data_IF_156278646975
#
_entry.id   IF_156278646975
#
_cell.length_a   1.000
_cell.length_b   1.000
_cell.length_c   1.000
_cell.angle_alpha   90.00
_cell.angle_beta   90.00
_cell.angle_gamma   90.00
#
_symmetry.space_group_name_H-M   'P 1'
#
loop_
_entity.id
_entity.type
_entity.pdbx_description
1 polymer ?
#
# COMPACT_ATOMS: atom_id res chain seq x y z
N UNK A 1 -3.70 -14.81 28.86
CA UNK A 1 -2.09 -15.15 28.89
C UNK A 1 -1.26 -13.85 29.60
N UNK A 2 -0.64 -14.09 30.66
CA UNK A 2 0.00 -13.24 31.23
C UNK A 2 1.48 -12.50 29.75
N UNK A 3 1.63 -11.71 30.48
CA UNK A 3 2.46 -11.00 29.18
C UNK A 3 3.96 -10.80 29.71
N UNK A 4 4.77 -11.34 28.78
CA UNK A 4 6.10 -11.33 29.24
C UNK A 4 7.28 -10.41 28.60
N UNK A 5 8.17 -10.55 29.01
CA UNK A 5 9.65 -9.63 28.53
C UNK A 5 9.60 -9.08 27.46
N UNK A 6 9.37 -9.94 26.14
CA UNK A 6 9.53 -9.58 24.84
C UNK A 6 8.28 -9.29 23.91
N UNK A 7 7.23 -9.53 24.94
CA UNK A 7 5.70 -9.70 24.46
C UNK A 7 5.09 -8.51 23.27
N UNK A 8 5.64 -7.23 24.15
CA UNK A 8 5.56 -5.97 22.94
C UNK A 8 6.41 -6.05 21.63
N UNK A 9 7.57 -7.02 21.64
CA UNK A 9 7.61 -7.56 20.14
C UNK A 9 6.84 -8.12 19.60
N UNK A 10 5.75 -8.78 19.60
CA UNK A 10 4.98 -9.36 18.70
C UNK A 10 3.37 -9.04 19.09
N UNK A 11 3.04 -9.33 17.41
CA UNK A 11 2.10 -8.73 17.08
C UNK A 11 1.09 -10.26 16.39
N UNK A 12 -0.17 -10.37 17.52
CA UNK A 12 -0.30 -11.82 16.81
C UNK A 12 -1.85 -11.78 16.10
N UNK A 13 -2.38 -10.46 16.51
CA UNK A 13 -3.66 -10.04 15.53
C UNK A 13 -3.76 -8.65 14.34
N UNK A 14 -2.89 -8.74 13.76
CA UNK A 14 -3.05 -8.05 12.29
C UNK A 14 -3.88 -7.67 11.57
N UNK A 15 -4.88 -8.93 11.50
CA UNK A 15 -5.66 -8.37 10.55
C UNK A 15 -6.87 -7.83 10.77
N UNK A 16 -6.90 -6.66 9.89
CA UNK A 16 -8.16 -5.90 9.95
C UNK A 16 -9.50 -6.14 9.42
N UNK A 17 -10.71 -6.47 9.68
CA UNK A 17 -11.77 -7.08 8.98
C UNK A 17 -12.77 -5.72 8.76
N UNK A 18 -12.27 -4.54 8.88
CA UNK A 18 -12.83 -3.38 8.92
C UNK A 18 -13.07 -2.89 7.51
N UNK A 19 -14.43 -2.44 6.94
CA UNK A 19 -14.25 -2.08 5.71
C UNK A 19 -13.56 -1.38 4.81
N UNK A 20 -13.39 -0.94 3.64
CA UNK A 20 -13.15 0.01 2.78
C UNK A 20 -12.58 1.10 3.30
N UNK A 21 -12.25 1.60 4.53
CA UNK A 21 -11.90 2.86 5.38
C UNK A 21 -11.07 3.70 4.44
N UNK A 22 -9.85 3.40 4.09
CA UNK A 22 -9.24 3.81 3.50
C UNK A 22 -8.98 4.28 1.85
N UNK A 23 -10.16 3.57 1.57
CA UNK A 23 -10.10 3.92 -0.26
C UNK A 23 -11.92 4.16 -0.68
N UNK A 24 -11.65 5.40 -1.66
CA UNK A 24 -12.79 5.79 -2.08
C UNK A 24 -13.74 4.44 -3.42
N UNK A 25 -12.88 3.26 -3.52
CA UNK A 25 -13.69 2.71 -4.71
C UNK A 25 -13.02 1.51 -4.29
N UNK A 26 -13.70 0.71 -3.41
CA UNK A 26 -14.24 -1.08 -3.26
C UNK A 26 -13.91 -1.38 -2.09
N UNK A 27 -13.58 -2.72 -2.01
CA UNK A 27 -13.55 -3.15 -0.08
C UNK A 27 -12.31 -4.26 -0.71
N UNK A 28 -11.08 -4.01 -0.14
CA UNK A 28 -10.21 -4.55 -0.06
C UNK A 28 -9.62 -5.68 0.93
N UNK A 29 -10.11 -5.77 2.01
CA UNK A 29 -10.04 -6.76 2.77
C UNK A 29 -10.27 -7.78 2.98
N UNK A 30 -9.89 -8.78 3.87
CA UNK A 30 -9.31 -8.33 5.10
C UNK A 30 -7.77 -7.78 4.46
N UNK A 31 -7.43 -7.08 5.31
CA UNK A 31 -6.02 -6.48 5.09
C UNK A 31 -5.32 -7.02 6.13
N UNK A 32 -4.16 -6.95 5.85
CA UNK A 32 -2.82 -7.02 7.43
C UNK A 32 -2.10 -5.79 7.58
N UNK A 33 -2.25 -5.35 8.78
CA UNK A 33 -1.57 -4.13 9.19
C UNK A 33 -0.57 -4.35 10.49
N UNK A 34 1.01 -3.88 10.15
CA UNK A 34 1.85 -4.13 11.00
C UNK A 34 1.99 -2.72 11.86
N UNK A 35 1.39 -2.45 12.49
CA UNK A 35 1.21 -0.36 12.58
C UNK A 35 2.20 -0.45 13.31
N UNK A 36 3.28 0.54 13.04
CA UNK A 36 4.36 1.25 14.35
C UNK A 36 4.09 1.65 15.75
N UNK A 37 2.90 2.04 15.68
CA UNK A 37 2.75 2.47 17.23
C UNK A 37 2.66 0.82 17.99
N UNK A 38 1.92 -0.27 17.80
CA UNK A 38 1.94 -1.39 18.21
C UNK A 38 3.28 -1.71 18.35
N UNK A 39 4.49 -1.22 17.56
CA UNK A 39 5.83 -1.69 17.66
C UNK A 39 6.65 -0.42 18.75
N UNK A 40 5.89 0.49 18.98
CA UNK A 40 6.68 1.79 19.71
C UNK A 40 7.63 2.18 18.77
N UNK A 41 7.31 2.35 17.37
CA UNK A 41 8.12 2.98 16.29
C UNK A 41 7.68 3.41 15.30
N UNK A 42 8.32 4.24 14.05
CA UNK A 42 7.36 4.46 13.18
C UNK A 42 7.28 3.82 11.75
N UNK A 43 7.39 2.34 11.58
CA UNK A 43 7.42 1.71 10.72
C UNK A 43 6.37 1.09 10.46
N UNK A 44 5.39 1.55 9.43
CA UNK A 44 3.87 0.69 9.40
C UNK A 44 3.90 -0.24 8.19
N UNK A 45 3.78 -1.51 8.36
CA UNK A 45 3.30 -2.38 7.15
C UNK A 45 2.39 -2.93 6.91
N UNK A 46 1.55 -2.64 5.85
CA UNK A 46 0.09 -3.03 5.17
C UNK A 46 0.57 -3.96 4.47
N UNK A 47 -0.22 -5.14 4.28
CA UNK A 47 -0.68 -6.17 3.12
C UNK A 47 -2.00 -5.99 2.85
N UNK A 48 -2.07 -5.70 1.26
CA UNK A 48 -3.36 -5.62 0.63
C UNK A 48 -3.50 -6.56 -0.43
N UNK A 49 -4.73 -7.22 -0.35
CA UNK A 49 -4.81 -8.53 -1.65
C UNK A 49 -5.48 -7.97 -2.78
N UNK A 50 -5.49 -7.67 -4.09
CA UNK A 50 -5.80 -7.15 -5.01
C UNK A 50 -6.34 -7.95 -6.03
N UNK A 51 -7.55 -8.41 -6.19
CA UNK A 51 -8.02 -10.03 -6.87
C UNK A 51 -8.87 -9.05 -7.90
N UNK A 52 -9.01 -7.90 -7.92
CA UNK A 52 -9.89 -7.09 -9.33
C UNK A 52 -9.34 -5.98 -9.18
N UNK A 53 -9.59 -5.09 -10.93
CA UNK A 53 -9.10 -4.12 -11.40
C UNK A 53 -9.98 -2.90 -10.39
N UNK A 54 -9.21 -2.06 -10.26
CA UNK A 54 -9.57 -1.00 -9.31
C UNK A 54 -9.02 0.07 -9.54
N UNK A 55 -9.44 1.42 -9.13
CA UNK A 55 -8.76 2.45 -9.01
C UNK A 55 -8.52 2.60 -6.90
N UNK A 56 -6.86 2.42 -6.97
CA UNK A 56 -7.39 2.22 -5.24
C UNK A 56 -6.70 3.59 -4.87
N UNK A 57 -6.18 4.65 -5.58
CA UNK A 57 -6.39 6.24 -5.11
C UNK A 57 -6.40 6.59 -6.17
N UNK A 58 -7.83 7.52 -6.17
CA UNK A 58 -8.33 8.04 -7.17
C UNK A 58 -7.60 9.53 -7.36
N UNK A 59 -6.86 10.11 -6.45
CA UNK A 59 -6.96 11.88 -6.64
C UNK A 59 -5.45 11.75 -6.39
N UNK A 60 -4.78 12.86 -7.07
CA UNK A 60 -3.17 13.17 -6.95
C UNK A 60 -3.31 13.62 -5.43
N UNK A 61 -2.15 13.10 -4.38
CA UNK A 61 -2.06 13.46 -3.00
C UNK A 61 -0.60 13.46 -2.54
N UNK A 62 -0.22 14.05 -1.41
CA UNK A 62 0.88 14.38 -0.78
C UNK A 62 1.38 13.53 0.64
N UNK A 63 1.74 12.87 0.66
CA UNK A 63 2.30 12.39 2.09
C UNK A 63 3.51 12.95 2.91
N UNK A 64 3.26 13.19 4.43
CA UNK A 64 4.45 13.90 4.80
C UNK A 64 5.45 12.81 5.40
N UNK A 65 5.23 11.52 4.60
CA UNK A 65 6.48 10.74 5.40
C UNK A 65 6.70 10.20 3.79
N UNK A 66 7.61 9.01 3.56
CA UNK A 66 8.24 8.33 3.03
C UNK A 66 7.47 6.60 2.49
N UNK A 67 7.22 6.61 1.57
CA UNK A 67 5.75 5.41 1.43
C UNK A 67 6.78 4.41 0.40
N UNK A 68 6.34 3.16 1.19
CA UNK A 68 7.13 1.54 -0.20
C UNK A 68 5.97 1.24 -0.83
N UNK A 69 5.54 0.68 -2.08
CA UNK A 69 4.61 -0.28 -2.73
C UNK A 69 5.31 -1.02 -3.48
N UNK A 70 5.77 -2.01 -2.60
CA UNK A 70 6.00 -3.66 -3.41
C UNK A 70 4.64 -4.03 -3.81
N UNK A 71 5.35 -4.92 -5.02
CA UNK A 71 4.12 -5.73 -5.76
C UNK A 71 4.69 -7.10 -5.92
N UNK A 72 3.64 -8.02 -5.57
CA UNK A 72 4.04 -9.38 -6.28
C UNK A 72 3.17 -9.72 -6.53
N UNK A 73 2.74 -11.11 -7.49
CA UNK A 73 2.00 -12.41 -7.59
C UNK A 73 1.81 -12.78 -6.33
N UNK A 74 0.49 -13.11 -5.62
CA UNK A 74 0.15 -14.30 -4.44
C UNK A 74 0.26 -15.49 -5.50
N UNK A 75 1.89 -16.04 -6.01
CA UNK A 75 1.27 -17.31 -6.54
C UNK A 75 2.98 -17.74 -6.36
N UNK A 76 2.87 -18.72 -5.51
CA UNK A 76 4.13 -19.26 -5.15
C UNK A 76 5.31 -20.16 -6.27
N UNK A 77 4.56 -20.14 -7.49
CA UNK A 77 5.94 -20.90 -8.44
C UNK A 77 5.75 -20.13 -9.67
N UNK A 78 5.45 -18.35 -9.49
CA UNK A 78 5.72 -17.71 -10.79
C UNK A 78 5.75 -16.08 -9.89
N UNK A 79 7.14 -15.70 -9.51
CA UNK A 79 7.38 -14.66 -8.40
C UNK A 79 8.17 -13.46 -9.50
N UNK A 80 7.30 -13.44 -11.15
CA UNK A 80 7.79 -12.62 -11.55
C UNK A 80 6.29 -11.97 -12.13
N UNK A 81 5.69 -12.30 -12.61
CA UNK A 81 4.72 -11.95 -14.08
C UNK A 81 3.27 -11.41 -12.67
N UNK A 82 3.03 -10.18 -12.43
CA UNK A 82 1.65 -10.02 -11.63
C UNK A 82 0.67 -10.53 -12.12
N UNK A 83 0.40 -10.65 -13.69
CA UNK A 83 -1.05 -11.16 -14.18
C UNK A 83 -1.79 -9.40 -14.12
N UNK A 84 -1.35 -8.51 -14.07
CA UNK A 84 -1.69 -7.21 -14.25
C UNK A 84 -1.28 -6.16 -14.61
N UNK A 85 -1.81 -5.08 -14.83
CA UNK A 85 -1.19 -3.76 -14.96
C UNK A 85 -1.36 -2.78 -14.07
N UNK A 86 -0.17 -2.06 -13.03
CA UNK A 86 -0.36 -1.55 -11.69
C UNK A 86 0.47 0.00 -12.04
N UNK A 87 -0.07 1.20 -12.19
CA UNK A 87 -0.11 2.03 -12.63
C UNK A 87 -0.24 3.26 -11.57
N UNK A 88 1.10 3.92 -11.21
CA UNK A 88 0.91 5.34 -10.59
C UNK A 88 1.57 6.29 -11.01
N UNK A 89 0.89 7.10 -10.66
CA UNK A 89 1.42 8.94 -11.74
C UNK A 89 1.82 9.41 -10.81
N UNK A 90 3.33 9.80 -11.01
CA UNK A 90 4.27 10.67 -10.38
C UNK A 90 3.53 12.20 -10.45
N UNK A 91 4.22 13.30 -9.85
CA UNK A 91 4.38 14.77 -10.34
C UNK A 91 2.53 15.31 -10.55
N UNK A 92 2.64 16.70 -10.64
CA UNK A 92 1.23 17.07 -11.34
C UNK A 92 1.64 18.21 -12.04
N UNK A 93 0.64 18.71 -12.61
CA UNK A 93 0.43 19.62 -13.94
C UNK A 93 1.02 18.53 -14.88
N UNK A 94 2.03 19.48 -15.75
CA UNK A 94 2.93 18.93 -17.03
C UNK A 94 3.67 18.13 -16.60
N UNK A 95 4.05 18.33 -14.85
CA UNK A 95 5.39 16.80 -14.56
C UNK A 95 4.73 15.58 -14.42
N UNK A 96 3.77 15.58 -15.09
CA UNK A 96 3.24 14.06 -14.54
C UNK A 96 4.22 13.42 -15.51
N UNK A 97 4.12 12.08 -15.01
CA UNK A 97 5.20 10.67 -15.17
C UNK A 97 4.03 9.71 -14.73
N UNK A 98 3.02 8.91 -16.23
CA UNK A 98 2.77 7.56 -15.94
C UNK A 98 3.84 6.47 -15.72
N UNK A 99 4.13 5.64 -14.56
CA UNK A 99 4.95 4.33 -14.77
C UNK A 99 3.93 3.09 -14.08
N UNK A 100 3.94 2.05 -15.35
CA UNK A 100 3.44 1.00 -15.34
C UNK A 100 4.32 -0.72 -14.89
N UNK A 101 3.66 -1.08 -14.00
CA UNK A 101 4.30 -2.31 -13.68
C UNK A 101 3.55 -3.33 -14.25
N UNK A 102 3.44 -4.46 -15.25
CA UNK A 102 3.59 -5.76 -15.56
C UNK A 102 4.04 -6.64 -14.75
N UNK A 103 5.00 -6.81 -13.98
CA UNK A 103 6.51 -7.37 -13.66
C UNK A 103 6.79 -7.40 -11.59
N UNK A 104 6.75 -7.68 -11.20
CA UNK A 104 7.46 -7.87 -9.83
C UNK A 104 7.84 -6.71 -9.40
N UNK A 105 7.83 -5.79 -8.77
CA UNK A 105 8.85 -4.41 -8.84
C UNK A 105 7.80 -3.66 -7.79
N UNK A 106 8.74 -2.38 -7.58
CA UNK A 106 8.01 -1.69 -6.41
C UNK A 106 8.31 0.05 -7.02
N UNK A 107 7.46 0.89 -5.90
CA UNK A 107 7.52 1.87 -6.59
C UNK A 107 7.91 2.54 -5.03
N UNK A 108 8.85 3.79 -5.12
CA UNK A 108 9.47 4.35 -4.00
C UNK A 108 8.88 5.73 -3.97
N UNK A 109 8.10 6.68 -2.94
CA UNK A 109 6.91 7.29 -3.06
C UNK A 109 8.03 8.92 -2.00
N UNK A 110 9.03 9.38 -1.55
CA UNK A 110 9.58 10.17 -0.86
C UNK A 110 8.51 11.14 -0.14
N UNK A 111 8.61 11.20 0.84
CA UNK A 111 7.85 12.76 1.43
C UNK A 111 7.88 13.68 0.66
N UNK A 112 6.75 14.00 0.10
CA UNK A 112 6.43 15.34 -0.07
C UNK A 112 6.54 15.00 -1.89
N UNK A 113 6.68 14.18 -2.01
CA UNK A 113 6.02 13.88 -4.04
C UNK A 113 4.70 13.72 -3.98
N UNK A 114 4.21 14.74 -4.94
CA UNK A 114 2.53 14.46 -5.21
C UNK A 114 2.99 12.87 -6.21
N UNK A 115 1.87 12.18 -6.27
CA UNK A 115 2.03 11.25 -6.93
C UNK A 115 -0.33 10.38 -6.26
N UNK A 116 -0.20 9.58 -7.34
CA UNK A 116 -1.87 9.35 -7.99
C UNK A 116 -2.32 9.91 -9.09
N UNK A 117 -3.22 9.24 -9.55
CA UNK A 117 -4.15 8.51 -9.38
C UNK A 117 -3.54 6.80 -9.08
N UNK A 118 -3.26 5.76 -8.66
CA UNK A 118 -2.34 4.56 -8.12
C UNK A 118 -4.04 3.56 -8.77
N UNK A 119 -3.95 2.98 -9.82
CA UNK A 119 -4.72 1.80 -10.46
C UNK A 119 -3.85 0.63 -11.06
N UNK A 120 -5.13 -0.13 -10.52
CA UNK A 120 -4.49 -1.77 -11.13
C UNK A 120 -5.69 -2.20 -12.45
N UNK A 121 -5.00 -2.25 -13.90
CA UNK A 121 -6.42 -2.52 -14.50
C UNK A 121 -5.48 -3.96 -15.11
N UNK A 122 -6.68 -4.91 -15.77
CA UNK A 122 -6.40 -6.12 -16.50
C UNK A 122 -5.97 -7.21 -15.61
N UNK A 123 -6.58 -6.73 -14.18
CA UNK A 123 -6.33 -8.04 -13.02
C UNK A 123 -6.73 -9.54 -13.36
N UNK A 124 -5.71 -10.39 -13.75
CA UNK A 124 -6.32 -11.28 -13.95
C UNK A 124 -6.01 -12.83 -12.73
N UNK A 125 -5.56 -12.29 -11.76
CA UNK A 125 -4.61 -13.19 -10.81
C UNK A 125 -4.42 -12.30 -9.68
N UNK A 126 -4.88 -13.18 -8.42
CA UNK A 126 -4.29 -12.19 -6.96
C UNK A 126 -2.50 -11.34 -6.68
N UNK A 127 -2.76 -10.49 -6.65
CA UNK A 127 -1.80 -9.53 -6.53
C UNK A 127 -1.60 -8.80 -5.21
N UNK A 128 -0.42 -9.11 -4.46
CA UNK A 128 -0.06 -8.73 -3.07
C UNK A 128 0.43 -6.97 -3.15
N UNK A 129 -0.09 -5.96 -2.45
CA UNK A 129 0.87 -5.03 -2.22
C UNK A 129 1.04 -5.05 -1.26
N UNK A 130 2.39 -4.75 -0.70
CA UNK A 130 2.96 -4.86 0.42
C UNK A 130 3.49 -3.00 0.46
N UNK A 131 3.17 -2.65 1.46
CA UNK A 131 2.79 -1.03 1.64
C UNK A 131 3.21 -0.66 2.78
N UNK A 132 4.47 0.24 2.90
CA UNK A 132 5.18 0.28 3.77
C UNK A 132 5.55 1.94 4.17
N UNK A 133 4.82 2.60 5.21
CA UNK A 133 5.16 4.49 5.46
C UNK A 133 6.37 3.92 6.74
N UNK A 134 7.73 4.79 6.29
CA UNK A 134 8.65 5.61 7.49
C UNK A 134 8.37 6.57 8.11
N UNK A 135 8.54 7.33 9.32
CA UNK A 135 8.67 8.22 9.87
C UNK A 135 7.14 8.77 9.63
N UNK A 136 6.10 7.68 9.70
CA UNK A 136 4.29 8.39 9.90
C UNK A 136 3.89 7.91 11.20
N UNK A 137 3.99 9.08 12.02
CA UNK A 137 3.68 8.50 13.49
C UNK A 137 1.96 8.70 13.11
N UNK A 138 0.97 9.23 12.31
CA UNK A 138 -0.07 9.01 11.59
C UNK A 138 -0.11 8.43 10.01
N UNK A 139 -0.17 7.43 9.59
CA UNK A 139 -0.63 6.99 8.31
C UNK A 139 -1.39 7.88 7.74
N UNK A 140 -2.72 8.55 7.56
CA UNK A 140 -3.04 9.37 7.62
C UNK A 140 -2.95 11.05 7.25
N UNK A 141 -1.71 11.34 7.49
CA UNK A 141 -1.14 12.26 6.92
C UNK A 141 -0.94 12.85 5.64
N UNK A 142 -2.19 13.21 4.98
CA UNK A 142 -2.82 12.93 3.72
C UNK A 142 -3.01 14.37 3.02
N UNK A 143 -2.39 15.36 2.36
CA UNK A 143 -3.12 16.54 1.44
C UNK A 143 -3.92 15.89 -0.24
N UNK A 144 -5.01 16.23 -0.49
CA UNK A 144 -5.34 15.33 -1.81
C UNK A 144 -5.44 16.33 -2.61
N UNK A 145 -5.15 16.22 -3.77
CA UNK A 145 -5.59 17.59 -4.93
C UNK A 145 -6.48 17.17 -6.05
N UNK A 146 -7.41 17.52 -5.30
CA UNK A 146 -8.99 17.16 -6.69
C UNK A 146 -9.40 17.75 -7.88
#
# INVERSE_FOLDING_TARGET
MADTKYSQYVIRKPIDYGDKIYYDVGYYGPNVWYKGEDYKNDFTMIFIRVEESMIMEEYAHVHDFDMYLWLLPLEPNNMEDLGCEVELVFGSGDEKEKHILTKTGSFFVPKGIVHGPFTFRNVTKPVLLAHACTGAADYYKTEVFK
#
